data_IF_790889782461
#
_entry.id   IF_790889782461
#
_cell.length_a   1.000
_cell.length_b   1.000
_cell.length_c   1.000
_cell.angle_alpha   90.00
_cell.angle_beta   90.00
_cell.angle_gamma   90.00
#
_symmetry.space_group_name_H-M   'P 1'
#
loop_
_entity.id
_entity.type
_entity.pdbx_description
1 polymer ?
#
# COMPACT_ATOMS: atom_id res chain seq x y z
N UNK A 1 21.92 -8.14 7.56
CA UNK A 1 20.95 -7.18 7.27
C UNK A 1 20.94 -6.38 5.81
N UNK A 2 20.10 -6.91 4.84
CA UNK A 2 20.22 -6.47 3.45
C UNK A 2 19.04 -5.53 3.73
N UNK A 3 19.32 -3.81 4.18
CA UNK A 3 18.34 -2.88 4.15
C UNK A 3 17.91 -2.39 2.74
N UNK A 4 18.46 -3.23 1.76
CA UNK A 4 18.22 -2.04 0.48
C UNK A 4 16.90 -2.75 0.36
N UNK A 5 16.22 -3.72 -0.10
CA UNK A 5 14.87 -4.10 -0.83
C UNK A 5 14.06 -2.93 -0.17
N UNK A 6 14.13 -2.49 1.43
CA UNK A 6 12.95 -1.82 1.43
C UNK A 6 13.08 -0.87 0.98
N UNK A 7 14.44 -0.24 1.23
CA UNK A 7 14.47 1.62 1.04
C UNK A 7 14.30 1.39 -0.73
N UNK A 8 14.46 0.67 -1.53
CA UNK A 8 14.19 0.37 -3.18
C UNK A 8 12.57 0.95 -3.17
N UNK A 9 11.75 -0.16 -2.50
CA UNK A 9 10.41 -0.46 -2.94
C UNK A 9 9.77 1.05 -2.59
N UNK A 10 10.64 1.77 -1.16
CA UNK A 10 10.12 2.82 -0.79
C UNK A 10 10.25 4.16 -1.31
N UNK A 11 11.35 3.89 -2.66
CA UNK A 11 11.53 4.77 -3.07
C UNK A 11 10.71 4.93 -4.49
N UNK A 12 9.85 3.64 -4.97
CA UNK A 12 9.56 3.30 -6.18
C UNK A 12 8.62 3.81 -5.51
N UNK A 13 7.52 3.82 -4.19
CA UNK A 13 6.59 4.04 -3.68
C UNK A 13 5.93 5.46 -4.04
N UNK A 14 7.00 6.07 -3.50
CA UNK A 14 7.56 7.76 -3.72
C UNK A 14 7.20 8.09 -4.88
N UNK A 15 7.79 7.43 -5.72
CA UNK A 15 7.97 8.32 -7.18
C UNK A 15 7.17 8.37 -8.01
N UNK A 16 5.53 7.01 -7.42
CA UNK A 16 4.82 7.37 -8.24
C UNK A 16 3.43 7.91 -7.80
N UNK A 17 3.98 8.73 -6.70
CA UNK A 17 3.22 10.20 -6.43
C UNK A 17 3.75 11.49 -6.92
N UNK A 18 4.87 11.47 -7.40
CA UNK A 18 5.27 12.67 -7.78
C UNK A 18 4.72 13.51 -8.80
N UNK A 19 4.21 14.78 -8.81
CA UNK A 19 3.12 15.55 -9.53
C UNK A 19 2.00 15.29 -9.35
N UNK A 20 1.65 13.95 -8.35
CA UNK A 20 0.17 14.52 -8.09
C UNK A 20 -0.41 15.37 -7.06
N UNK A 21 -1.60 15.71 -7.31
CA UNK A 21 -2.46 16.86 -6.44
C UNK A 21 -2.89 15.02 -4.93
N UNK A 22 -3.27 16.13 -4.21
CA UNK A 22 -3.72 15.10 -2.71
C UNK A 22 -4.93 14.03 -3.08
N UNK A 23 -5.67 14.52 -4.28
CA UNK A 23 -7.03 13.72 -4.44
C UNK A 23 -6.58 12.54 -5.28
N UNK A 24 -5.67 12.99 -5.91
CA UNK A 24 -4.91 11.86 -7.08
C UNK A 24 -3.92 11.00 -6.37
N UNK A 25 -3.99 11.64 -5.45
CA UNK A 25 -2.43 10.69 -4.09
C UNK A 25 -3.62 9.28 -3.54
N UNK A 26 -4.61 10.19 -3.06
CA UNK A 26 -5.46 9.21 -2.42
C UNK A 26 -5.84 8.22 -3.20
N UNK A 27 -6.48 8.71 -4.60
CA UNK A 27 -6.63 7.78 -5.82
C UNK A 27 -6.28 6.66 -5.77
N UNK A 28 -4.61 7.26 -5.93
CA UNK A 28 -3.33 6.04 -6.44
C UNK A 28 -3.57 5.16 -5.17
N UNK A 29 -3.12 5.53 -4.11
CA UNK A 29 -3.35 4.49 -2.71
C UNK A 29 -4.83 3.68 -2.79
N UNK A 30 -5.69 3.95 -3.06
CA UNK A 30 -6.51 3.45 -2.94
C UNK A 30 -6.81 2.32 -4.07
N UNK A 31 -6.36 2.67 -5.20
CA UNK A 31 -5.68 1.38 -6.34
C UNK A 31 -5.35 0.40 -5.80
N UNK A 32 -4.09 0.80 -5.37
CA UNK A 32 -3.06 0.33 -4.66
C UNK A 32 -3.49 -0.71 -3.57
N UNK A 33 -4.21 -0.23 -3.02
CA UNK A 33 -4.86 -1.00 -1.76
C UNK A 33 -5.65 -2.21 -2.42
N UNK A 34 -6.25 -1.80 -3.74
CA UNK A 34 -7.25 -3.27 -4.20
C UNK A 34 -6.61 -4.54 -4.87
N UNK A 35 -5.29 -4.00 -5.48
CA UNK A 35 -4.39 -4.28 -6.54
C UNK A 35 -3.54 -5.59 -5.58
N UNK A 36 -3.40 -4.98 -3.81
CA UNK A 36 -2.58 -5.37 -2.90
C UNK A 36 -3.63 -6.44 -2.82
N UNK A 37 -4.79 -6.29 -2.52
CA UNK A 37 -5.77 -7.22 -1.93
C UNK A 37 -5.99 -8.27 -2.87
N UNK A 38 -6.11 -8.04 -3.86
CA UNK A 38 -6.36 -9.08 -5.52
C UNK A 38 -4.73 -10.18 -5.31
N UNK A 39 -3.73 -9.40 -4.86
CA UNK A 39 -2.75 -10.68 -4.79
C UNK A 39 -2.58 -10.96 -3.96
N UNK A 40 -2.98 -11.04 -3.01
CA UNK A 40 -2.57 -11.76 -1.73
C UNK A 40 -4.01 -12.90 -1.80
N UNK A 41 -5.13 -12.58 -2.24
CA UNK A 41 -6.00 -14.02 -2.65
C UNK A 41 -6.89 -14.73 -1.57
N UNK A 42 -6.02 -14.35 -0.04
CA UNK A 42 -6.87 -15.08 1.15
C UNK A 42 -7.43 -13.86 1.58
N UNK A 43 -9.37 -14.59 1.28
CA UNK A 43 -10.21 -13.52 2.29
C UNK A 43 -10.46 -13.44 3.38
N UNK A 44 -9.89 -14.45 4.72
CA UNK A 44 -9.52 -14.57 6.05
C UNK A 44 -8.24 -13.47 6.27
N UNK A 45 -7.71 -13.56 5.55
CA UNK A 45 -6.21 -12.84 5.51
C UNK A 45 -6.46 -11.34 5.38
N UNK A 46 -7.11 -10.88 4.44
CA UNK A 46 -7.77 -9.01 4.29
C UNK A 46 -8.54 -9.09 5.33
N UNK A 47 -9.67 -9.81 6.05
CA UNK A 47 -10.66 -9.46 6.78
C UNK A 47 -9.52 -8.97 7.86
N UNK A 48 -8.12 -9.89 8.19
CA UNK A 48 -7.24 -9.40 9.15
C UNK A 48 -6.78 -8.43 9.25
N UNK A 49 -6.02 -8.60 8.42
CA UNK A 49 -5.40 -7.43 7.96
C UNK A 49 -6.47 -5.54 7.54
N UNK A 50 -7.76 -5.75 7.48
CA UNK A 50 -8.82 -4.31 7.63
C UNK A 50 -8.77 -4.36 8.87
N UNK A 51 -9.17 -5.63 9.92
CA UNK A 51 -9.09 -5.31 11.14
C UNK A 51 -8.08 -4.63 12.11
N UNK A 52 -6.86 -5.27 11.87
CA UNK A 52 -5.58 -4.13 12.01
C UNK A 52 -5.17 -3.11 11.44
N UNK A 53 -5.38 -2.82 10.36
CA UNK A 53 -5.28 -0.83 10.28
C UNK A 53 -6.11 -0.59 10.79
N UNK A 54 -7.29 -1.19 10.98
CA UNK A 54 -7.99 -0.18 11.79
C UNK A 54 -8.24 0.32 13.28
N UNK A 55 -7.03 -0.79 14.10
CA UNK A 55 -6.53 -0.45 15.36
C UNK A 55 -5.14 0.33 15.19
N UNK A 56 -4.49 0.66 14.11
CA UNK A 56 -3.54 1.11 14.26
C UNK A 56 -3.88 2.87 13.81
N UNK A 57 -4.86 3.35 14.34
CA UNK A 57 -5.20 4.94 14.40
C UNK A 57 -4.83 5.38 15.42
#
# INVERSE_FOLDING_TARGET
MNTSLGDDFYADLMAIHEGLSLDESQALNARLVLLLAHEIGEGERLKQLLQDARKAS
#
